data_IF_204207254671
#
_entry.id   IF_204207254671
#
_cell.length_a   1.000
_cell.length_b   1.000
_cell.length_c   1.000
_cell.angle_alpha   90.00
_cell.angle_beta   90.00
_cell.angle_gamma   90.00
#
_symmetry.space_group_name_H-M   'P 1'
#
loop_
_entity.id
_entity.type
_entity.pdbx_description
1 polymer ?
#
# COMPACT_ATOMS: atom_id res chain seq x y z
N UNK A 1 -23.07 -3.18 3.00
CA UNK A 1 -22.15 -3.15 2.83
C UNK A 1 -22.36 -5.15 2.46
N UNK A 2 -21.91 -5.83 1.23
CA UNK A 2 -22.17 -7.14 1.08
C UNK A 2 -21.39 -7.56 -0.25
N UNK A 3 -21.28 -8.57 -0.11
CA UNK A 3 -20.33 -9.06 -1.22
C UNK A 3 -20.88 -8.55 -2.61
N UNK A 4 -19.72 -8.22 -3.51
CA UNK A 4 -20.02 -7.49 -5.06
C UNK A 4 -21.10 -8.74 -5.69
N UNK A 5 -21.91 -8.08 -5.81
CA UNK A 5 -23.33 -8.20 -7.37
C UNK A 5 -22.22 -8.66 -8.52
N UNK A 6 -22.75 -8.91 -9.81
CA UNK A 6 -22.04 -8.88 -10.94
C UNK A 6 -21.91 -8.13 -11.79
N UNK A 7 -22.77 -6.95 -11.26
CA UNK A 7 -22.56 -5.69 -11.88
C UNK A 7 -21.66 -4.69 -11.12
N UNK A 8 -21.48 -5.42 -9.83
CA UNK A 8 -20.03 -4.53 -9.05
C UNK A 8 -19.14 -4.82 -9.81
N UNK A 9 -18.69 -6.22 -10.18
CA UNK A 9 -17.65 -6.50 -10.45
C UNK A 9 -17.04 -6.44 -11.49
N UNK A 10 -18.73 -6.00 -12.65
CA UNK A 10 -18.13 -5.30 -14.13
C UNK A 10 -17.15 -3.89 -13.76
N UNK A 11 -17.88 -2.91 -12.93
CA UNK A 11 -17.34 -1.79 -12.64
C UNK A 11 -15.74 -1.97 -12.65
N UNK A 12 -15.32 -3.00 -11.63
CA UNK A 12 -14.17 -3.38 -10.94
C UNK A 12 -13.24 -3.79 -12.48
N UNK A 13 -13.53 -4.29 -13.31
CA UNK A 13 -13.12 -4.72 -14.69
C UNK A 13 -13.04 -4.10 -15.17
N UNK A 14 -13.94 -2.73 -15.31
CA UNK A 14 -13.70 -1.85 -16.48
C UNK A 14 -12.97 -1.03 -15.83
N UNK A 15 -12.57 -0.20 -14.86
CA UNK A 15 -11.21 0.04 -14.18
C UNK A 15 -9.38 -0.27 -14.76
N UNK A 16 -9.95 -1.48 -14.26
CA UNK A 16 -8.77 -2.17 -15.33
C UNK A 16 -8.20 -2.09 -16.73
N UNK A 17 -9.78 -2.00 -17.30
CA UNK A 17 -9.80 -2.08 -19.07
C UNK A 17 -9.03 -0.65 -19.42
N UNK A 18 -10.19 0.24 -19.19
CA UNK A 18 -9.61 1.86 -18.68
C UNK A 18 -8.26 1.70 -18.46
N UNK A 19 -7.56 1.62 -17.67
CA UNK A 19 -5.89 1.73 -17.41
C UNK A 19 -5.12 0.94 -18.51
N UNK A 20 -5.87 -0.58 -18.44
CA UNK A 20 -4.74 -1.25 -19.53
C UNK A 20 -5.03 -1.02 -20.87
N UNK A 21 -5.60 -0.21 -21.52
CA UNK A 21 -6.47 -0.12 -23.18
C UNK A 21 -6.76 1.40 -23.70
N UNK A 22 -7.09 2.42 -22.38
CA UNK A 22 -7.70 3.45 -23.07
C UNK A 22 -7.00 4.91 -22.43
N UNK A 23 -5.60 4.53 -21.58
CA UNK A 23 -5.13 5.44 -20.94
C UNK A 23 -3.43 5.80 -21.77
N UNK A 24 -3.38 5.06 -22.21
CA UNK A 24 -1.60 5.06 -23.27
C UNK A 24 -0.74 5.12 -21.93
N UNK A 25 -1.11 4.97 -20.59
CA UNK A 25 -0.11 4.46 -19.34
C UNK A 25 1.07 3.45 -19.67
N UNK A 26 0.84 2.17 -20.19
CA UNK A 26 1.61 1.80 -20.77
C UNK A 26 2.23 1.66 -21.65
N UNK A 27 2.30 2.34 -22.74
CA UNK A 27 3.44 3.14 -23.69
C UNK A 27 5.24 3.32 -22.86
N UNK A 28 4.72 3.80 -21.81
CA UNK A 28 5.54 4.53 -20.93
C UNK A 28 6.04 3.58 -20.25
N UNK A 29 7.80 3.52 -19.58
CA UNK A 29 8.15 2.89 -18.65
C UNK A 29 7.49 3.25 -17.15
N UNK A 30 8.61 4.28 -16.67
CA UNK A 30 8.36 4.40 -15.35
C UNK A 30 7.34 5.92 -15.55
N UNK A 31 6.42 5.72 -16.26
CA UNK A 31 5.43 7.34 -15.87
C UNK A 31 5.65 8.21 -14.38
N UNK A 32 6.79 7.61 -13.41
CA UNK A 32 7.05 8.70 -12.52
C UNK A 32 8.18 9.08 -12.18
N UNK A 33 8.97 8.67 -13.27
CA UNK A 33 10.75 8.62 -13.21
C UNK A 33 10.73 10.39 -13.04
N UNK A 34 11.79 11.15 -12.37
CA UNK A 34 11.64 12.42 -12.11
C UNK A 34 11.07 13.61 -11.49
N UNK A 35 9.67 12.45 -11.18
CA UNK A 35 8.49 13.30 -10.15
C UNK A 35 9.65 13.91 -8.70
N UNK A 36 9.57 15.16 -8.59
CA UNK A 36 9.80 15.00 -7.32
C UNK A 36 9.31 15.26 -5.98
N UNK A 37 7.84 15.30 -6.52
CA UNK A 37 6.76 15.02 -5.69
C UNK A 37 6.34 13.24 -5.36
N UNK A 38 7.04 12.47 -6.28
CA UNK A 38 6.40 11.37 -6.27
C UNK A 38 7.69 10.69 -5.57
N UNK A 39 8.57 10.83 -6.01
CA UNK A 39 10.46 10.64 -5.11
C UNK A 39 10.23 10.89 -4.18
N UNK A 40 9.96 12.51 -3.40
CA UNK A 40 9.94 12.65 -2.25
C UNK A 40 9.09 11.52 -1.20
N UNK A 41 7.95 11.39 -1.67
CA UNK A 41 6.90 10.47 -0.91
C UNK A 41 7.50 9.17 -0.94
N UNK A 42 8.11 8.83 -2.07
CA UNK A 42 8.96 7.51 -1.94
C UNK A 42 9.81 7.01 -0.93
N UNK A 43 10.37 8.57 -0.79
CA UNK A 43 11.57 8.31 0.38
C UNK A 43 11.65 7.99 1.83
N UNK A 44 9.93 8.93 1.93
CA UNK A 44 9.42 9.56 2.99
C UNK A 44 8.94 8.04 3.41
N UNK A 45 8.01 7.47 2.35
CA UNK A 45 7.42 5.83 2.82
C UNK A 45 8.69 4.76 3.29
N UNK A 46 9.70 4.84 2.49
CA UNK A 46 10.83 4.16 2.74
C UNK A 46 11.54 4.28 3.90
N UNK A 47 12.04 5.26 4.72
CA UNK A 47 12.27 5.77 5.62
C UNK A 47 11.15 5.30 6.77
N UNK A 48 9.98 5.48 7.18
CA UNK A 48 9.02 5.20 8.21
C UNK A 48 9.08 3.78 8.08
N UNK A 49 9.10 3.25 6.86
CA UNK A 49 9.01 1.50 6.63
C UNK A 49 10.11 1.04 7.61
N UNK A 50 11.56 1.47 7.38
CA UNK A 50 12.47 0.81 7.72
C UNK A 50 12.71 1.08 9.28
N UNK A 51 12.24 2.76 10.03
CA UNK A 51 12.31 2.46 11.23
C UNK A 51 10.99 1.45 11.87
N UNK A 52 10.23 1.27 11.15
CA UNK A 52 9.47 0.09 11.53
C UNK A 52 9.51 -1.04 11.92
N UNK A 53 10.91 -1.71 10.50
CA UNK A 53 11.18 -2.70 10.91
C UNK A 53 11.95 -2.89 11.77
N UNK A 54 13.03 -1.95 11.59
CA UNK A 54 14.00 -1.83 12.49
C UNK A 54 13.39 -1.87 14.17
N UNK A 55 12.14 -1.17 14.31
CA UNK A 55 11.44 -1.15 16.01
C UNK A 55 11.05 -2.92 15.94
N UNK A 56 10.66 -3.53 15.09
CA UNK A 56 9.75 -4.51 15.19
C UNK A 56 11.21 -6.07 15.43
N UNK A 57 12.31 -5.12 14.92
CA UNK A 57 13.57 -6.25 15.19
C UNK A 57 14.13 -6.01 16.86
N UNK A 58 14.06 -4.64 17.25
CA UNK A 58 14.41 -4.62 18.67
C UNK A 58 13.30 -5.17 19.02
N UNK A 59 12.24 -5.68 19.22
CA UNK A 59 11.47 -6.31 19.42
C UNK A 59 11.60 -8.03 19.72
N UNK A 60 12.39 -8.88 19.07
CA UNK A 60 13.40 -9.99 19.26
C UNK A 60 12.29 -10.27 17.56
N UNK A 61 11.75 -9.51 16.71
CA UNK A 61 11.50 -9.70 15.23
C UNK A 61 9.84 -9.89 15.13
N UNK A 62 9.61 -10.44 14.13
CA UNK A 62 7.86 -10.40 13.55
C UNK A 62 7.60 -11.10 14.53
N UNK A 63 7.51 -12.31 14.83
CA UNK A 63 6.68 -13.51 15.60
C UNK A 63 6.58 -13.01 17.18
N UNK A 64 8.09 -11.90 17.75
CA UNK A 64 7.48 -11.77 19.02
C UNK A 64 6.70 -9.86 19.14
N UNK A 65 6.84 -9.70 17.80
CA UNK A 65 6.03 -8.42 17.69
C UNK A 65 4.33 -8.84 17.31
N UNK A 66 4.21 -10.05 17.15
CA UNK A 66 2.73 -10.38 17.19
C UNK A 66 2.16 -10.69 18.33
N UNK A 67 2.80 -12.03 18.86
CA UNK A 67 2.50 -12.66 20.24
C UNK A 67 2.88 -11.53 21.30
N UNK A 68 3.32 -10.10 21.22
CA UNK A 68 3.50 -8.89 22.12
C UNK A 68 1.72 -8.63 21.70
N UNK A 69 1.33 -8.52 20.56
CA UNK A 69 0.29 -8.22 20.20
C UNK A 69 0.60 -6.60 19.70
N UNK A 70 2.19 -6.23 19.66
CA UNK A 70 2.28 -4.93 18.75
C UNK A 70 1.85 -4.30 17.59
N UNK A 71 1.69 -5.35 16.26
CA UNK A 71 1.46 -5.36 15.15
C UNK A 71 -0.37 -5.28 15.11
N UNK A 72 -0.94 -5.83 15.97
CA UNK A 72 -2.40 -5.66 16.31
C UNK A 72 -3.22 -4.43 16.63
N UNK A 73 -2.39 -3.89 18.21
CA UNK A 73 -2.48 -2.19 18.59
C UNK A 73 -2.11 -1.04 17.27
N UNK A 74 -1.16 -1.43 16.64
CA UNK A 74 -0.66 -0.90 15.49
C UNK A 74 -1.84 -0.60 14.10
N UNK A 75 -2.10 -1.99 13.90
CA UNK A 75 -3.45 -1.80 12.95
C UNK A 75 -4.80 -1.02 13.27
N UNK A 76 -5.35 -1.48 14.43
CA UNK A 76 -6.40 -0.51 15.36
C UNK A 76 -5.75 0.52 15.22
N UNK A 77 -4.64 1.18 15.94
CA UNK A 77 -4.64 2.41 15.67
C UNK A 77 -4.44 3.72 14.44
N UNK A 78 -4.22 2.52 13.35
CA UNK A 78 -3.79 3.28 12.13
C UNK A 78 -5.15 3.10 11.34
N UNK A 79 -6.27 2.66 11.80
CA UNK A 79 -8.05 2.40 11.10
C UNK A 79 -8.23 3.38 12.14
N UNK A 80 -8.24 3.89 13.48
CA UNK A 80 -9.13 4.79 14.31
C UNK A 80 -8.64 6.23 13.92
N UNK A 81 -7.53 6.84 13.46
CA UNK A 81 -7.16 7.95 12.82
C UNK A 81 -7.91 8.39 11.49
#
# INVERSE_FOLDING_TARGET
>A
LGLPRPWDQQWSLRIQQVLAHESDLLEYEDIFAGSHVIEAKVDALVEESLAEIDRIQQMGGAMAAVESGYLKSELVSSHAA
#
